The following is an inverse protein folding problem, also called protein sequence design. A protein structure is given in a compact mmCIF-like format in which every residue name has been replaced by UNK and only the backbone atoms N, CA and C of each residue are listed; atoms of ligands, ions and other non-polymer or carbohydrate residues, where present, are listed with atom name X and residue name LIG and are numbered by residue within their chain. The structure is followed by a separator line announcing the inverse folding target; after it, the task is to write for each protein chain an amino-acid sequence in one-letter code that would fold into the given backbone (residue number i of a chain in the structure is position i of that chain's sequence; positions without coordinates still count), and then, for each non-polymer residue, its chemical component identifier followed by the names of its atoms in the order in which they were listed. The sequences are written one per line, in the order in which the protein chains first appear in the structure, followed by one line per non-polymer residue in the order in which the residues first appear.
data_IF_660651784405
#
_entry.id   IF_660651784405
#
_cell.length_a   1.000
_cell.length_b   1.000
_cell.length_c   1.000
_cell.angle_alpha   90.00
_cell.angle_beta   90.00
_cell.angle_gamma   90.00
#
_symmetry.space_group_name_H-M   'P 1'
#
loop_
_entity.id
_entity.type
_entity.pdbx_description
1 polymer ?
#
# COMPACT_ATOMS: atom_id res chain seq x y z
N UNK A 1 -16.69 66.09 45.90
CA UNK A 1 -15.05 67.10 46.07
C UNK A 1 -14.75 65.08 46.95
N UNK A 2 -13.78 64.20 46.59
CA UNK A 2 -12.22 64.06 46.87
C UNK A 2 -12.21 63.32 48.30
N UNK A 3 -11.85 61.94 48.27
CA UNK A 3 -10.67 61.56 47.64
C UNK A 3 -10.37 60.11 48.13
N UNK A 4 -9.60 59.29 47.03
CA UNK A 4 -9.69 57.67 47.60
C UNK A 4 -8.90 57.33 48.73
N UNK A 5 -9.00 56.08 48.95
CA UNK A 5 -7.47 55.51 49.36
C UNK A 5 -7.57 54.14 49.10
N UNK A 6 -6.44 53.48 48.58
CA UNK A 6 -6.18 52.35 47.75
C UNK A 6 -5.20 51.24 48.97
N UNK A 7 -6.42 49.91 48.74
CA UNK A 7 -4.90 49.15 49.35
C UNK A 7 -4.90 47.94 48.18
N UNK A 8 -3.80 47.82 47.51
CA UNK A 8 -3.26 46.92 46.81
C UNK A 8 -2.75 45.45 47.78
N UNK A 9 -3.49 44.42 46.82
CA UNK A 9 -2.57 43.21 47.43
C UNK A 9 -3.03 42.19 46.27
N UNK A 10 -1.92 41.67 45.77
CA UNK A 10 -1.73 40.65 44.69
C UNK A 10 -2.25 39.72 44.70
N UNK A 11 -3.12 39.10 44.57
CA UNK A 11 -2.60 37.32 44.38
C UNK A 11 -3.27 36.37 42.82
N UNK A 12 -2.38 35.61 42.18
CA UNK A 12 -2.45 34.59 41.41
C UNK A 12 -2.98 34.70 39.94
N UNK A 13 -2.41 35.28 38.73
CA UNK A 13 -2.53 34.72 37.07
C UNK A 13 -2.52 33.01 37.70
N UNK A 14 -4.05 33.01 37.38
CA UNK A 14 -3.84 31.32 36.42
C UNK A 14 -4.10 31.48 34.99
N UNK A 15 -2.79 31.02 34.74
CA UNK A 15 -2.93 31.31 33.16
C UNK A 15 -3.44 29.88 32.53
N UNK A 16 -4.37 30.26 32.49
CA UNK A 16 -5.50 28.66 31.93
C UNK A 16 -4.76 28.74 30.41
N UNK A 17 -3.96 28.19 29.67
CA UNK A 17 -3.60 27.73 29.01
C UNK A 17 -4.47 27.44 27.59
N UNK A 18 -4.76 28.20 26.92
CA UNK A 18 -5.64 27.77 25.84
C UNK A 18 -4.91 26.53 25.34
N UNK A 19 -4.51 25.21 25.56
CA UNK A 19 -4.21 24.31 24.54
C UNK A 19 -5.09 24.56 23.34
N UNK A 20 -5.46 24.97 22.15
CA UNK A 20 -5.66 25.14 21.22
C UNK A 20 -5.56 23.44 20.82
N UNK A 21 -5.87 22.71 21.29
CA UNK A 21 -6.34 21.18 20.74
C UNK A 21 -6.65 21.38 19.25
N UNK A 22 -5.50 21.55 18.50
CA UNK A 22 -6.14 21.31 17.09
C UNK A 22 -6.87 18.93 17.45
N UNK A 23 -7.78 19.67 16.89
CA UNK A 23 -8.24 18.20 16.81
C UNK A 23 -7.98 17.67 15.07
N UNK A 24 -7.11 17.29 15.32
CA UNK A 24 -6.23 16.40 14.55
C UNK A 24 -7.65 15.31 14.08
N UNK A 25 -8.90 15.64 12.82
CA UNK A 25 -9.13 15.04 12.07
C UNK A 25 -8.76 13.78 11.95
N UNK A 26 -8.41 12.72 12.39
CA UNK A 26 -7.88 11.25 11.92
C UNK A 26 -9.52 11.11 11.62
N UNK A 27 -9.79 11.24 10.40
CA UNK A 27 -10.59 10.73 9.66
C UNK A 27 -10.26 9.58 9.22
N UNK A 28 -10.57 8.32 10.46
CA UNK A 28 -10.64 6.98 10.32
C UNK A 28 -10.83 6.36 8.79
N UNK A 29 -10.19 6.15 7.85
CA UNK A 29 -10.03 6.10 6.79
C UNK A 29 -10.37 4.64 6.83
N UNK A 30 -11.67 4.31 6.76
CA UNK A 30 -12.05 2.66 6.92
C UNK A 30 -10.96 2.27 5.43
N UNK A 31 -10.39 0.95 6.51
CA UNK A 31 -9.37 0.28 5.66
C UNK A 31 -10.44 -0.98 5.34
N UNK A 32 -10.56 -1.48 4.45
CA UNK A 32 -11.51 -2.49 3.71
C UNK A 32 -10.88 -3.34 2.85
N UNK A 33 -11.16 -4.81 3.17
CA UNK A 33 -10.65 -6.29 2.55
C UNK A 33 -11.20 -6.09 0.70
N UNK A 34 -10.12 -6.06 -0.10
CA UNK A 34 -10.54 -5.93 -1.15
C UNK A 34 -10.64 -7.51 -1.74
N UNK A 35 -10.70 -8.30 -1.41
CA UNK A 35 -11.51 -10.00 -1.79
C UNK A 35 -13.15 -10.13 -1.38
N UNK A 36 -13.61 -8.74 -0.23
CA UNK A 36 -14.62 -8.92 0.18
C UNK A 36 -15.24 -7.03 -0.68
N UNK A 37 -14.69 -6.34 -0.93
CA UNK A 37 -15.35 -5.75 -1.29
C UNK A 37 -14.90 -4.63 -2.84
N UNK A 38 -14.47 -5.71 -3.55
CA UNK A 38 -13.93 -5.22 -4.60
C UNK A 38 -14.37 -6.44 -5.93
N UNK A 39 -14.70 -5.97 -7.25
CA UNK A 39 -14.51 -6.87 -7.93
C UNK A 39 -13.84 -6.68 -9.05
N UNK A 40 -13.55 -7.67 -10.33
CA UNK A 40 -12.52 -7.43 -10.90
C UNK A 40 -11.35 -7.38 -11.33
N UNK A 41 -11.06 -7.79 -9.78
CA UNK A 41 -9.43 -7.92 -9.30
C UNK A 41 -8.94 -8.61 -10.39
N UNK A 42 -7.41 -8.02 -11.06
CA UNK A 42 -6.54 -8.63 -11.77
C UNK A 42 -5.25 -8.20 -12.10
N UNK A 43 -4.07 -8.87 -12.08
CA UNK A 43 -2.23 -8.73 -11.86
C UNK A 43 -3.16 -7.62 -13.96
N UNK A 44 -2.60 -6.85 -14.22
CA UNK A 44 -1.97 -6.08 -15.33
C UNK A 44 -0.44 -6.04 -15.51
N UNK A 45 0.20 -6.54 -16.38
CA UNK A 45 1.52 -6.26 -16.81
C UNK A 45 1.57 -5.14 -17.88
N UNK A 46 2.22 -3.94 -17.19
CA UNK A 46 2.59 -3.29 -18.26
C UNK A 46 4.04 -2.87 -18.68
N UNK A 47 4.28 -3.51 -20.14
CA UNK A 47 5.66 -3.23 -20.53
C UNK A 47 6.58 -2.16 -20.63
N UNK A 48 7.73 -2.07 -19.90
CA UNK A 48 8.82 -1.19 -19.74
C UNK A 48 9.14 -0.87 -21.37
N UNK A 49 8.11 0.14 -22.03
CA UNK A 49 8.92 0.71 -23.33
C UNK A 49 9.65 1.89 -23.21
N UNK A 50 10.72 2.33 -24.33
CA UNK A 50 11.27 3.41 -24.05
C UNK A 50 10.96 4.38 -24.43
N UNK A 51 11.56 5.62 -25.16
CA UNK A 51 10.84 6.79 -25.43
C UNK A 51 10.74 6.29 -27.36
N UNK A 52 10.80 5.58 -27.74
CA UNK A 52 10.76 5.28 -29.03
C UNK A 52 10.11 4.29 -28.93
N UNK A 53 9.31 3.59 -28.14
CA UNK A 53 8.47 2.38 -27.91
C UNK A 53 9.06 1.13 -28.17
N UNK A 54 10.04 0.94 -27.81
CA UNK A 54 10.87 -0.02 -28.28
C UNK A 54 11.19 -0.98 -26.67
N UNK A 55 10.95 -2.19 -27.05
CA UNK A 55 11.20 -2.83 -24.93
C UNK A 55 12.41 -2.24 -24.30
N UNK A 56 12.36 -1.75 -23.36
CA UNK A 56 13.52 -1.05 -22.13
C UNK A 56 13.85 -2.61 -21.55
N UNK A 57 15.16 -2.52 -21.07
CA UNK A 57 15.25 -4.16 -20.76
C UNK A 57 15.08 -3.67 -18.97
N UNK A 58 14.17 -2.57 -18.66
CA UNK A 58 13.79 -2.37 -17.78
C UNK A 58 12.67 -3.57 -17.25
N UNK A 59 12.33 -4.22 -16.05
CA UNK A 59 11.68 -5.26 -15.54
C UNK A 59 10.04 -4.49 -15.91
N UNK A 60 9.04 -4.92 -16.73
CA UNK A 60 7.55 -4.60 -16.68
C UNK A 60 7.05 -4.42 -15.64
N UNK A 61 6.08 -3.02 -15.05
CA UNK A 61 5.91 -2.59 -14.20
C UNK A 61 4.33 -3.79 -13.90
N UNK A 62 4.24 -3.98 -12.52
CA UNK A 62 3.19 -4.57 -12.19
C UNK A 62 2.30 -4.33 -11.61
N UNK A 63 1.26 -4.06 -11.73
CA UNK A 63 0.10 -3.52 -11.09
C UNK A 63 -1.24 -4.11 -11.05
N UNK A 64 -1.85 -4.16 -9.80
CA UNK A 64 -3.22 -4.60 -9.42
C UNK A 64 -3.95 -3.77 -9.70
N UNK A 65 -5.25 -4.08 -10.39
CA UNK A 65 -6.49 -3.35 -10.95
C UNK A 65 -7.30 -3.92 -10.56
N UNK A 66 -8.79 -3.03 -10.15
CA UNK A 66 -9.73 -3.65 -9.79
C UNK A 66 -10.95 -2.76 -9.42
N UNK A 67 -12.28 -2.97 -9.20
CA UNK A 67 -13.49 -1.98 -8.91
C UNK A 67 -14.02 -2.32 -7.72
N UNK A 68 -13.38 -1.11 -6.68
CA UNK A 68 -14.17 -1.16 -5.22
C UNK A 68 -15.48 -0.31 -5.06
N UNK A 69 -16.14 -1.18 -4.27
CA UNK A 69 -17.71 -0.59 -3.36
C UNK A 69 -17.01 0.90 -2.47
N UNK A 70 -17.16 1.81 -2.82
CA UNK A 70 -17.77 2.62 -2.15
C UNK A 70 -19.22 2.57 -1.03
N UNK A 71 -18.72 2.74 0.00
CA UNK A 71 -20.06 2.22 1.16
C UNK A 71 -20.39 3.68 1.81
N UNK A 72 -21.65 3.48 2.32
CA UNK A 72 -22.02 4.76 3.29
C UNK A 72 -23.19 4.40 3.79
N UNK A 73 -23.21 4.56 4.85
CA UNK A 73 -23.68 3.76 6.13
C UNK A 73 -23.90 2.05 6.18
N UNK A 74 -22.81 1.07 5.27
CA UNK A 74 -23.13 0.20 4.74
C UNK A 74 -23.68 -0.31 3.84
N UNK A 75 -24.12 0.64 3.13
CA UNK A 75 -24.84 0.13 1.76
C UNK A 75 -23.59 0.57 0.60
N UNK A 76 -23.26 -0.28 -0.33
CA UNK A 76 -23.35 0.50 -1.42
C UNK A 76 -23.58 1.21 -2.70
N UNK A 77 -23.36 2.45 -2.44
CA UNK A 77 -23.44 3.84 -2.91
C UNK A 77 -23.02 3.85 -4.73
N UNK A 78 -21.86 3.65 -4.98
CA UNK A 78 -20.97 3.59 -5.92
C UNK A 78 -19.85 2.17 -6.09
N UNK A 79 -19.46 2.24 -7.08
CA UNK A 79 -18.11 1.24 -7.54
C UNK A 79 -16.96 2.37 -8.01
N UNK A 80 -16.09 2.40 -8.05
CA UNK A 80 -14.78 3.51 -8.05
C UNK A 80 -13.43 2.29 -8.57
N UNK A 81 -12.88 2.85 -9.63
CA UNK A 81 -11.48 1.77 -10.63
C UNK A 81 -10.65 2.44 -9.71
N UNK A 82 -9.64 1.05 -9.46
CA UNK A 82 -8.70 1.53 -8.54
C UNK A 82 -7.47 0.83 -8.98
N UNK A 83 -6.51 1.31 -8.85
CA UNK A 83 -5.28 1.06 -9.10
C UNK A 83 -4.11 0.81 -8.12
N UNK A 84 -2.68 -0.26 -7.70
CA UNK A 84 -1.75 0.08 -7.24
C UNK A 84 -0.57 -0.56 -7.62
N UNK A 85 0.61 0.06 -8.12
CA UNK A 85 1.71 -0.97 -8.40
C UNK A 85 2.47 -1.44 -7.27
N UNK A 86 2.16 -2.99 -7.60
CA UNK A 86 2.73 -3.93 -7.10
C UNK A 86 4.05 -3.89 -6.46
N UNK A 87 5.03 -3.35 -7.16
CA UNK A 87 6.06 -3.04 -6.40
C UNK A 87 6.12 -2.00 -5.13
N UNK A 88 5.23 -1.05 -5.09
CA UNK A 88 5.18 -0.63 -3.83
C UNK A 88 4.45 -1.03 -2.28
N UNK A 89 4.15 -2.43 -2.60
CA UNK A 89 3.90 -3.20 -1.08
C UNK A 89 4.81 -4.22 -0.64
N UNK A 90 5.35 -4.44 -2.33
CA UNK A 90 6.10 -5.98 -2.00
C UNK A 90 7.64 -5.72 -2.45
N UNK A 91 8.67 -6.45 -1.66
CA UNK A 91 10.11 -6.48 -2.03
C UNK A 91 10.54 -7.52 -2.09
N UNK A 92 12.06 -7.75 -2.27
CA UNK A 92 12.41 -9.15 -3.23
C UNK A 92 13.21 -9.15 -1.92
N UNK A 93 13.02 -10.66 -1.09
CA UNK A 93 14.13 -10.87 -0.34
C UNK A 93 15.37 -12.20 -0.66
N UNK A 94 16.44 -11.42 -1.37
CA UNK A 94 17.20 -12.27 -2.13
C UNK A 94 18.58 -13.55 -1.15
N UNK A 95 18.06 -13.47 0.03
CA UNK A 95 18.28 -14.92 0.94
C UNK A 95 17.20 -15.85 0.27
N UNK A 96 16.01 -15.78 0.40
CA UNK A 96 14.99 -17.26 -0.09
C UNK A 96 14.54 -16.96 -1.21
N UNK A 97 14.77 -15.96 -2.21
CA UNK A 97 14.51 -15.74 -3.63
C UNK A 97 12.93 -15.57 -3.54
N UNK A 98 12.43 -14.46 -2.81
CA UNK A 98 10.52 -14.38 -2.91
C UNK A 98 10.37 -13.69 -2.60
N UNK A 99 9.22 -13.03 -3.39
CA UNK A 99 8.80 -11.77 -3.03
C UNK A 99 8.11 -11.86 -1.31
N UNK A 100 8.32 -10.91 -0.82
CA UNK A 100 7.59 -10.52 0.81
C UNK A 100 7.02 -9.06 0.97
N UNK A 101 6.21 -9.06 1.82
CA UNK A 101 5.83 -7.72 2.33
C UNK A 101 7.11 -6.91 2.56
N UNK A 102 6.66 -5.30 2.30
CA UNK A 102 7.91 -4.75 2.23
C UNK A 102 8.59 -4.46 3.42
N UNK A 103 7.08 -4.39 4.41
CA UNK A 103 7.83 -4.46 6.11
C UNK A 103 8.09 -5.34 6.76
N UNK A 104 8.06 -6.73 6.19
CA UNK A 104 8.38 -7.84 7.12
C UNK A 104 9.93 -8.12 7.17
N UNK A 105 10.90 -7.28 6.39
CA UNK A 105 12.32 -8.21 6.29
C UNK A 105 12.92 -6.66 6.55
N UNK A 106 12.67 -5.38 7.06
CA UNK A 106 13.11 -4.00 6.59
C UNK A 106 14.36 -3.83 5.90
N UNK A 107 13.54 -4.51 4.88
CA UNK A 107 13.72 -4.00 3.00
C UNK A 107 13.27 -2.83 3.28
N UNK A 108 14.54 -1.67 2.50
CA UNK A 108 14.07 -0.15 2.93
C UNK A 108 13.08 -0.06 1.67
N UNK A 109 13.41 -0.26 0.64
CA UNK A 109 12.79 -0.04 -0.97
C UNK A 109 11.55 -0.97 -1.18
N UNK A 110 10.54 -0.22 -1.67
CA UNK A 110 9.98 -1.69 -2.33
C UNK A 110 10.20 -1.79 -3.78
N UNK A 111 10.34 -2.73 -4.27
CA UNK A 111 10.60 -2.85 -5.87
C UNK A 111 10.66 -4.67 -5.89
N UNK A 112 9.93 -5.28 -5.28
CA UNK A 112 10.20 -6.84 -5.22
C UNK A 112 10.06 -7.50 -7.07
N UNK A 113 8.98 -7.02 -7.18
CA UNK A 113 8.75 -7.56 -8.51
C UNK A 113 9.82 -7.37 -9.73
N UNK A 114 10.40 -6.20 -9.43
CA UNK A 114 11.51 -5.53 -10.16
C UNK A 114 12.35 -6.25 -10.13
N UNK A 115 13.04 -6.14 -8.86
CA UNK A 115 14.23 -6.83 -8.63
C UNK A 115 14.03 -8.21 -8.35
N UNK A 116 12.69 -9.53 -8.12
CA UNK A 116 13.05 -10.84 -8.72
C UNK A 116 12.78 -10.98 -10.36
N UNK A 117 13.16 -9.80 -10.96
CA UNK A 117 12.19 -9.78 -12.63
C UNK A 117 11.06 -11.04 -12.85
N UNK A 118 10.73 -10.15 -12.64
CA UNK A 118 8.96 -10.81 -12.53
C UNK A 118 8.16 -10.43 -13.82
N UNK A 119 7.80 -11.30 -14.32
CA UNK A 119 7.04 -11.64 -15.36
C UNK A 119 5.72 -12.56 -15.19
N UNK A 120 4.73 -12.32 -16.61
CA UNK A 120 3.62 -12.92 -16.37
C UNK A 120 2.52 -13.34 -15.31
N UNK A 121 2.71 -12.22 -14.39
CA UNK A 121 1.96 -11.92 -13.00
C UNK A 121 0.19 -12.55 -13.26
N UNK A 122 -0.40 -13.41 -12.33
CA UNK A 122 -1.99 -13.61 -12.45
C UNK A 122 -2.08 -13.56 -11.03
N UNK A 123 -3.52 -12.97 -10.70
CA UNK A 123 -4.01 -13.31 -9.61
C UNK A 123 -5.09 -14.38 -9.64
N UNK A 124 -4.62 -15.10 -8.73
CA UNK A 124 -5.72 -16.29 -8.93
C UNK A 124 -6.11 -16.78 -6.91
N UNK A 125 -7.03 -16.59 -6.61
CA UNK A 125 -7.78 -16.48 -5.45
C UNK A 125 -6.82 -15.17 -4.68
N UNK A 126 -6.31 -15.54 -3.41
CA UNK A 126 -5.45 -14.83 -2.70
C UNK A 126 -4.80 -14.21 -2.77
N UNK A 127 -3.67 -14.80 -4.00
CA UNK A 127 -2.72 -15.18 -4.02
C UNK A 127 -2.05 -14.59 -5.76
N UNK A 128 -1.32 -13.58 -5.78
CA UNK A 128 -0.08 -13.22 -6.97
C UNK A 128 0.69 -14.18 -7.59
N UNK A 129 0.78 -14.85 -8.52
CA UNK A 129 1.64 -15.65 -9.02
C UNK A 129 2.33 -15.32 -10.41
N UNK A 130 3.63 -15.46 -10.52
CA UNK A 130 4.43 -14.89 -11.39
C UNK A 130 5.60 -15.91 -11.43
N UNK A 131 6.55 -15.41 -13.19
CA UNK A 131 7.66 -16.06 -13.15
C UNK A 131 8.60 -14.77 -13.06
N UNK A 132 9.43 -15.67 -12.12
CA UNK A 132 10.56 -14.84 -11.54
C UNK A 132 12.29 -15.08 -11.99
N UNK A 133 12.79 -14.42 -12.40
CA UNK A 133 14.25 -14.91 -13.39
C UNK A 133 15.48 -14.69 -12.23
N UNK A 134 15.29 -13.94 -10.99
CA UNK A 134 16.65 -13.79 -10.43
C UNK A 134 16.18 -14.75 -9.52
N UNK A 135 16.62 -15.77 -9.55
CA UNK A 135 16.31 -17.44 -8.47
C UNK A 135 17.67 -17.97 -9.16
N UNK A 136 17.45 -19.35 -7.72
CA UNK A 136 18.68 -20.07 -8.08
C UNK A 136 18.25 -20.64 -9.34
N UNK A 137 19.71 -21.25 -9.97
CA UNK A 137 19.73 -21.43 -11.26
C UNK A 137 18.81 -23.25 -11.36
N UNK A 138 19.01 -23.86 -9.90
CA UNK A 138 18.33 -25.16 -9.71
C UNK A 138 17.00 -25.31 -9.73
N UNK A 139 16.36 -23.99 -9.28
CA UNK A 139 14.80 -23.66 -9.04
C UNK A 139 14.21 -23.05 -10.22
N UNK A 140 15.10 -22.88 -11.42
CA UNK A 140 14.53 -22.53 -12.61
C UNK A 140 14.04 -23.73 -13.33
N UNK A 141 12.46 -23.47 -14.19
CA UNK A 141 12.17 -24.10 -15.20
C UNK A 141 12.73 -24.09 -16.56
N UNK A 142 13.58 -25.50 -16.93
CA UNK A 142 14.65 -25.03 -18.30
C UNK A 142 13.78 -24.41 -19.45
N UNK A 143 12.51 -24.42 -19.57
CA UNK A 143 12.18 -24.17 -20.75
C UNK A 143 11.80 -22.14 -20.61
N UNK A 144 11.88 -22.22 -19.51
CA UNK A 144 11.18 -21.00 -19.18
C UNK A 144 12.42 -19.73 -18.53
N UNK A 145 13.70 -19.90 -18.51
CA UNK A 145 14.78 -19.97 -17.44
C UNK A 145 13.86 -18.82 -15.87
N UNK A 146 12.74 -19.28 -15.30
CA UNK A 146 12.98 -18.72 -14.13
C UNK A 146 11.76 -19.79 -13.66
N UNK A 147 11.72 -19.25 -12.22
CA UNK A 147 10.89 -19.85 -11.69
C UNK A 147 9.29 -19.35 -10.82
N UNK A 148 8.67 -20.21 -11.33
CA UNK A 148 7.03 -19.70 -10.15
C UNK A 148 7.69 -19.47 -8.90
N UNK A 149 6.76 -17.94 -8.64
CA UNK A 149 7.09 -17.10 -6.93
C UNK A 149 5.59 -17.00 -6.67
N UNK A 150 5.26 -16.88 -5.64
CA UNK A 150 3.64 -17.02 -5.45
C UNK A 150 4.12 -16.29 -3.74
N UNK A 151 2.97 -15.10 -4.14
CA UNK A 151 2.74 -14.35 -2.84
C UNK A 151 0.98 -14.07 -2.78
N UNK A 152 0.48 -14.51 -1.14
CA UNK A 152 -0.52 -13.74 -0.66
C UNK A 152 -0.60 -12.74 -0.33
N UNK A 153 -1.77 -11.84 -1.25
CA UNK A 153 -1.89 -10.42 -0.78
C UNK A 153 -3.07 -10.13 0.21
N UNK A 154 -3.51 -10.91 0.60
CA UNK A 154 -4.81 -10.64 1.73
C UNK A 154 -3.83 -10.24 3.17
N UNK A 155 -4.51 -9.30 2.84
CA UNK A 155 -4.19 -7.95 4.60
C UNK A 155 -3.58 -7.30 4.30
N UNK A 156 -2.48 -7.39 3.09
CA UNK A 156 -1.18 -7.10 2.72
C UNK A 156 -1.63 -5.40 1.38
N UNK A 157 -2.57 -5.86 0.67
CA UNK A 157 -3.20 -4.39 0.26
C UNK A 157 -4.35 -4.41 0.33
N UNK A 158 -5.08 -3.53 0.89
CA UNK A 158 -5.99 -2.62 1.23
C UNK A 158 -6.92 -1.82 0.22
N UNK A 159 -8.09 -1.67 0.59
CA UNK A 159 -8.73 -0.68 -0.14
C UNK A 159 -8.97 0.79 0.81
N UNK A 160 -8.85 1.94 0.59
CA UNK A 160 -9.08 2.88 1.36
C UNK A 160 -10.10 3.66 0.40
N UNK A 161 -11.46 4.01 0.93
CA UNK A 161 -12.34 4.94 0.44
C UNK A 161 -11.54 6.50 0.31
N UNK A 162 -11.97 7.23 -0.75
CA UNK A 162 -10.94 8.40 -1.12
C UNK A 162 -9.67 8.18 -2.03
N UNK A 163 -8.59 7.60 -1.21
CA UNK A 163 -7.58 6.60 -1.67
C UNK A 163 -7.27 5.88 -2.86
N UNK A 164 -7.77 5.08 -2.63
CA UNK A 164 -7.76 3.73 -3.60
C UNK A 164 -7.37 2.42 -2.66
N UNK A 165 -6.51 1.67 -3.33
CA UNK A 165 -5.57 0.50 -3.27
C UNK A 165 -4.42 1.46 -2.52
N UNK A 166 -4.11 0.66 -1.48
CA UNK A 166 -3.11 0.92 -0.50
C UNK A 166 -2.20 -0.06 0.17
N UNK A 167 -1.14 -0.09 0.20
CA UNK A 167 -0.33 -1.06 1.10
C UNK A 167 -0.53 -0.94 2.44
N UNK A 168 -0.79 -2.54 2.77
CA UNK A 168 -1.70 -2.47 4.59
C UNK A 168 -0.15 -1.32 5.27
N UNK A 169 -0.63 -1.06 6.17
CA UNK A 169 0.13 -0.55 7.58
C UNK A 169 0.26 -1.21 8.41
N UNK A 170 1.23 -2.13 9.14
CA UNK A 170 1.13 -2.65 10.44
C UNK A 170 0.13 -2.21 11.47
N UNK A 171 -1.09 -2.53 11.36
CA UNK A 171 -1.86 -2.39 13.06
C UNK A 171 -0.91 -2.20 13.99
N UNK A 172 -0.62 -1.46 14.60
CA UNK A 172 0.06 -2.00 15.77
C UNK A 172 -0.78 -2.62 16.90
N UNK A 173 -0.12 -3.88 16.91
CA UNK A 173 -1.26 -4.72 17.75
C UNK A 173 -0.67 -4.67 18.75
#
# INVERSE_FOLDING_TARGET
MHWSLIVTSSLAVLAASQATDEQHETSSVETQDIFKDCKLLHVWTVPSLNENGDKNEETPLQLLVGRCATKQNGETVSWTDTTIGLNECFAWDTNTHSLVAHKEHSQKDGNGFRDGQCDRCILKDHEIQCWCKNVDESDKDPERMAAKKTINIEGKIVYKQDEGFACATETAQ
#
